data_IF_250973237667
#
_entry.id   IF_250973237667
#
_cell.length_a   1.000
_cell.length_b   1.000
_cell.length_c   1.000
_cell.angle_alpha   90.00
_cell.angle_beta   90.00
_cell.angle_gamma   90.00
#
_symmetry.space_group_name_H-M   'P 1'
#
loop_
_entity.id
_entity.type
_entity.pdbx_description
1 polymer ?
#
# COMPACT_ATOMS: atom_id res chain seq x y z
N UNK A 1 15.03 -28.61 5.88
CA UNK A 1 14.24 -28.63 6.64
C UNK A 1 15.24 -27.62 7.76
N UNK A 2 14.75 -25.83 8.17
CA UNK A 2 15.16 -25.54 9.45
C UNK A 2 13.85 -25.34 10.39
N UNK A 3 14.26 -25.81 11.47
CA UNK A 3 13.75 -25.95 13.02
C UNK A 3 13.39 -24.38 13.64
N UNK A 4 12.00 -23.63 13.61
CA UNK A 4 11.51 -22.55 13.68
C UNK A 4 10.91 -22.56 14.68
N UNK A 5 11.30 -21.95 16.32
CA UNK A 5 10.34 -21.67 17.30
C UNK A 5 9.72 -20.28 16.98
N UNK A 6 8.45 -20.12 17.38
CA UNK A 6 7.24 -18.63 17.45
C UNK A 6 6.73 -19.23 18.40
N UNK A 7 6.59 -17.40 18.86
CA UNK A 7 5.57 -17.53 20.41
C UNK A 7 4.42 -17.15 19.61
N UNK A 8 3.30 -17.68 19.94
CA UNK A 8 2.14 -17.06 19.33
C UNK A 8 1.17 -17.04 20.43
N UNK A 9 -0.33 -16.54 20.02
CA UNK A 9 -1.35 -15.77 21.41
C UNK A 9 -2.48 -16.94 21.28
N UNK A 10 -2.89 -17.34 21.94
CA UNK A 10 -3.71 -18.49 22.56
C UNK A 10 -5.04 -18.74 21.87
N UNK A 11 -5.47 -17.50 21.24
CA UNK A 11 -6.47 -17.45 19.91
C UNK A 11 -5.81 -17.87 18.50
N UNK A 12 -3.99 -17.59 17.98
CA UNK A 12 -3.91 -18.11 17.42
C UNK A 12 -4.03 -19.99 17.52
N UNK A 13 -3.16 -19.89 18.25
CA UNK A 13 -3.09 -21.77 18.85
C UNK A 13 -4.48 -22.34 18.43
N UNK A 14 -5.54 -21.87 18.81
CA UNK A 14 -6.70 -22.48 18.66
C UNK A 14 -7.36 -22.58 17.19
N UNK A 15 -7.18 -21.18 16.32
CA UNK A 15 -7.44 -21.52 15.05
C UNK A 15 -6.11 -22.05 14.16
N UNK A 16 -4.95 -22.21 14.65
CA UNK A 16 -3.72 -22.74 13.54
C UNK A 16 -4.77 -24.41 13.93
N UNK A 17 -5.25 -25.08 15.09
CA UNK A 17 -5.15 -26.35 15.11
C UNK A 17 -6.91 -27.14 14.27
N UNK A 18 -7.32 -26.18 14.68
CA UNK A 18 -8.97 -26.13 14.18
C UNK A 18 -8.76 -26.16 12.28
N UNK A 19 -8.20 -24.89 11.36
CA UNK A 19 -7.71 -25.02 10.31
C UNK A 19 -6.59 -26.19 10.00
N UNK A 20 -6.20 -26.91 10.30
CA UNK A 20 -5.32 -27.89 10.09
C UNK A 20 -6.00 -29.09 9.91
N UNK A 21 -6.48 -29.38 11.05
CA UNK A 21 -7.75 -30.13 11.05
C UNK A 21 -8.85 -30.61 10.46
N UNK A 22 -9.31 -29.40 10.09
CA UNK A 22 -10.83 -29.01 8.73
C UNK A 22 -10.00 -29.54 7.34
N UNK A 23 -8.41 -29.11 7.17
CA UNK A 23 -7.56 -28.99 5.91
C UNK A 23 -7.29 -30.89 6.03
N UNK A 24 -7.18 -31.09 7.09
CA UNK A 24 -6.73 -32.48 6.81
C UNK A 24 -5.11 -32.62 7.02
N UNK A 25 -4.05 -32.12 6.92
CA UNK A 25 -3.06 -31.20 7.23
C UNK A 25 -2.34 -31.06 8.40
N UNK A 26 -0.70 -31.30 8.96
CA UNK A 26 -0.22 -30.74 9.87
C UNK A 26 -0.43 -29.31 10.34
N UNK A 27 -0.01 -28.83 11.27
CA UNK A 27 -0.12 -27.54 11.87
C UNK A 27 1.54 -26.82 11.10
N UNK A 28 2.61 -27.36 11.03
CA UNK A 28 3.88 -27.24 10.80
C UNK A 28 3.42 -26.94 9.23
N UNK A 29 2.68 -28.32 8.25
CA UNK A 29 2.41 -27.96 6.54
C UNK A 29 1.29 -26.31 6.62
N UNK A 30 0.47 -26.44 7.47
CA UNK A 30 -0.30 -24.67 7.57
C UNK A 30 0.47 -23.90 7.46
N UNK A 31 1.27 -23.91 8.11
CA UNK A 31 2.65 -22.74 8.62
C UNK A 31 3.20 -22.57 7.39
N UNK A 32 3.68 -23.44 6.77
CA UNK A 32 4.73 -23.37 5.51
C UNK A 32 3.79 -22.67 4.62
N UNK A 33 2.50 -23.20 4.30
CA UNK A 33 1.91 -23.13 3.01
C UNK A 33 1.38 -21.44 3.60
N UNK A 34 0.84 -20.88 4.48
CA UNK A 34 0.97 -19.65 5.48
C UNK A 34 1.97 -18.76 4.67
N UNK A 35 3.22 -18.89 5.02
CA UNK A 35 3.95 -18.09 4.63
C UNK A 35 4.41 -17.88 3.29
N UNK A 36 4.12 -19.15 2.61
CA UNK A 36 4.38 -19.43 0.63
C UNK A 36 3.66 -18.60 0.52
N UNK A 37 1.99 -18.48 0.82
CA UNK A 37 1.05 -17.63 0.12
C UNK A 37 1.48 -16.07 0.67
N UNK A 38 1.97 -15.49 1.96
CA UNK A 38 2.47 -14.06 1.79
C UNK A 38 3.51 -13.65 0.76
N UNK A 39 4.67 -14.45 0.50
CA UNK A 39 5.28 -14.41 -1.03
C UNK A 39 5.05 -14.36 -2.17
N UNK A 40 4.13 -14.68 -2.12
CA UNK A 40 3.21 -14.63 -3.22
C UNK A 40 1.72 -13.31 -3.56
N UNK A 41 1.60 -13.19 -2.44
CA UNK A 41 0.88 -11.67 -2.02
C UNK A 41 1.63 -10.65 -3.12
N UNK A 42 1.13 -9.96 -4.17
CA UNK A 42 1.81 -8.56 -4.70
C UNK A 42 1.73 -7.78 -3.18
N UNK A 43 2.88 -7.49 -2.86
CA UNK A 43 3.44 -6.51 -1.88
C UNK A 43 2.31 -5.37 -2.31
N UNK A 44 1.62 -5.57 -1.26
CA UNK A 44 0.74 -3.74 -1.18
C UNK A 44 1.22 -2.44 -1.02
N UNK A 45 2.65 -2.23 -1.05
CA UNK A 45 3.69 -1.76 -1.52
C UNK A 45 4.12 -2.11 -3.17
N UNK A 46 3.98 -1.40 -3.76
CA UNK A 46 4.64 -1.49 -4.74
C UNK A 46 6.25 -1.59 -5.11
N UNK A 47 6.71 -2.55 -5.75
CA UNK A 47 8.07 -1.95 -5.50
C UNK A 47 8.90 -0.85 -5.62
N UNK A 48 9.49 -0.26 -4.58
CA UNK A 48 9.92 1.20 -4.05
C UNK A 48 10.63 1.44 -5.37
N UNK A 49 11.96 0.72 -5.57
CA UNK A 49 12.34 1.01 -6.50
C UNK A 49 12.02 1.33 -7.54
N UNK A 50 10.91 0.47 -8.21
CA UNK A 50 10.42 -0.10 -9.55
C UNK A 50 9.48 1.35 -9.83
N UNK A 51 8.82 1.36 -8.43
CA UNK A 51 7.43 3.07 -8.49
C UNK A 51 8.51 4.10 -8.47
N UNK A 52 9.50 3.94 -7.83
CA UNK A 52 11.14 5.23 -7.99
C UNK A 52 11.38 5.36 -9.26
N UNK A 53 11.47 4.49 -10.29
CA UNK A 53 11.77 4.57 -11.42
C UNK A 53 10.89 4.88 -12.24
N UNK A 54 9.79 4.51 -12.10
CA UNK A 54 8.51 5.19 -13.25
C UNK A 54 8.40 6.40 -12.39
N UNK A 55 8.13 7.09 -11.74
CA UNK A 55 8.14 8.43 -11.09
C UNK A 55 9.17 9.61 -11.40
N UNK A 56 10.84 8.78 -12.02
CA UNK A 56 11.49 9.45 -12.47
C UNK A 56 11.35 9.57 -14.27
N UNK A 57 10.99 8.48 -14.80
CA UNK A 57 10.74 8.26 -16.25
C UNK A 57 9.62 9.45 -16.30
N UNK A 58 8.42 9.35 -15.61
CA UNK A 58 7.52 10.71 -15.69
C UNK A 58 7.59 11.87 -15.48
N UNK A 59 8.43 12.37 -14.45
CA UNK A 59 9.02 13.37 -14.11
C UNK A 59 9.80 13.81 -15.27
N UNK A 60 10.75 13.06 -16.02
CA UNK A 60 11.50 13.45 -17.17
C UNK A 60 11.07 13.57 -18.70
N UNK A 61 9.88 13.00 -18.56
CA UNK A 61 9.00 13.16 -19.77
C UNK A 61 8.44 14.39 -19.71
N UNK A 62 7.93 14.78 -18.03
CA UNK A 62 7.16 16.52 -18.27
C UNK A 62 8.35 17.30 -18.51
N UNK A 63 9.21 17.06 -17.88
CA UNK A 63 10.33 17.91 -17.96
C UNK A 63 10.97 18.44 -19.96
N UNK A 64 10.34 17.40 -20.43
CA UNK A 64 10.72 17.63 -22.29
C UNK A 64 9.69 18.68 -22.52
N UNK A 65 8.22 18.73 -22.10
CA UNK A 65 7.13 19.49 -22.34
C UNK A 65 7.89 20.74 -22.23
N UNK A 66 7.40 21.82 -23.34
CA UNK A 66 8.23 23.18 -23.19
C UNK A 66 6.40 23.80 -22.94
N UNK A 67 6.13 23.77 -21.50
CA UNK A 67 4.83 24.64 -21.17
C UNK A 67 5.03 25.88 -21.34
N UNK A 68 4.74 26.92 -21.97
CA UNK A 68 4.87 28.32 -21.82
C UNK A 68 4.49 28.69 -20.21
N UNK A 69 5.69 29.32 -19.71
CA UNK A 69 5.30 29.87 -18.56
C UNK A 69 4.58 30.82 -18.36
N UNK A 70 3.48 30.41 -18.27
CA UNK A 70 2.51 31.74 -18.32
C UNK A 70 2.55 32.50 -16.88
N UNK A 71 2.64 33.37 -16.84
CA UNK A 71 2.06 34.25 -15.12
C UNK A 71 1.14 33.58 -14.65
N UNK A 72 1.38 33.34 -13.40
CA UNK A 72 0.35 33.01 -12.52
C UNK A 72 -1.20 33.32 -12.82
N UNK A 73 -2.10 32.91 -13.72
CA UNK A 73 -3.20 33.55 -13.72
C UNK A 73 -4.39 33.64 -12.36
N UNK A 74 -4.00 33.03 -11.32
CA UNK A 74 -5.25 32.59 -10.32
C UNK A 74 -4.31 33.30 -8.82
N UNK A 75 -5.00 33.75 -7.97
CA UNK A 75 -4.35 33.98 -6.75
C UNK A 75 -4.64 33.06 -6.07
N UNK A 76 -3.78 33.11 -4.83
CA UNK A 76 -3.54 31.79 -3.61
C UNK A 76 -5.46 31.46 -3.18
N UNK A 77 -5.77 32.98 -3.21
CA UNK A 77 -6.79 32.85 -2.15
C UNK A 77 -7.99 32.46 -2.81
N UNK A 78 -8.58 32.45 -4.51
CA UNK A 78 -9.32 32.02 -5.16
C UNK A 78 -9.13 30.34 -4.95
N UNK A 79 -8.00 30.01 -5.15
CA UNK A 79 -7.98 28.50 -4.97
C UNK A 79 -8.48 27.63 -3.57
N UNK A 80 -8.40 28.57 -2.60
CA UNK A 80 -8.72 28.30 -1.15
C UNK A 80 -10.16 28.54 -1.04
N UNK A 81 -11.02 29.34 -1.63
CA UNK A 81 -12.05 30.00 -1.44
C UNK A 81 -12.69 28.73 -2.57
N UNK A 82 -11.77 28.70 -3.76
CA UNK A 82 -12.90 27.47 -4.79
C UNK A 82 -12.63 25.97 -3.54
N UNK A 83 -11.57 25.41 -3.28
CA UNK A 83 -11.40 24.00 -3.04
C UNK A 83 -12.12 23.61 -1.14
N UNK A 84 -12.36 25.11 -0.42
CA UNK A 84 -12.86 25.09 0.75
C UNK A 84 -14.83 25.15 0.82
N UNK A 85 -15.01 25.71 -0.66
CA UNK A 85 -16.37 26.51 -0.79
C UNK A 85 -16.55 27.74 -0.09
N UNK A 86 -17.09 28.32 -0.76
CA UNK A 86 -17.56 29.87 0.20
C UNK A 86 -18.14 29.51 1.58
N UNK A 87 -17.02 29.85 2.53
CA UNK A 87 -17.12 30.52 3.51
C UNK A 87 -18.77 30.98 4.40
N UNK A 88 -19.89 30.40 4.25
CA UNK A 88 -21.24 30.78 4.19
C UNK A 88 -21.65 31.99 5.27
N UNK A 89 -21.74 33.12 4.34
CA UNK A 89 -21.67 34.58 4.50
C UNK A 89 -23.06 34.09 5.88
N UNK A 90 -22.83 34.45 6.92
CA UNK A 90 -23.87 34.68 7.94
C UNK A 90 -23.74 35.71 8.86
N UNK A 91 -24.25 36.72 8.71
CA UNK A 91 -24.88 37.96 8.92
C UNK A 91 -24.15 38.47 10.37
#
# INVERSE_FOLDING_TARGET
>A
MIRKQVYIEQRQERLLKRRARELRVTEAELIRRGIDQIGRLPSLFPNREESWRAAKLLIGERMKLRVAQTGRTWRREDLYEQRLGAATSRH
#
